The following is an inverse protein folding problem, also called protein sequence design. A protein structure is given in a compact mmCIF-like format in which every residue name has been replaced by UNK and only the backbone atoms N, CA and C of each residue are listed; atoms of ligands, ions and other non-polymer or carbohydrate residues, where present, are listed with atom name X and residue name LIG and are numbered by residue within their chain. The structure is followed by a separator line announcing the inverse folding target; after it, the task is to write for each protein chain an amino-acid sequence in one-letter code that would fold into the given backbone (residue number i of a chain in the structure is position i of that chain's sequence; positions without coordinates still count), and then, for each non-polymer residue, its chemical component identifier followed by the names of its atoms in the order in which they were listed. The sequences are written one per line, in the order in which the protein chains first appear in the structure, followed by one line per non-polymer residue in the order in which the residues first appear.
data_IF_478339788863
#
_entry.id   IF_478339788863
#
_cell.length_a   1.000
_cell.length_b   1.000
_cell.length_c   1.000
_cell.angle_alpha   90.00
_cell.angle_beta   90.00
_cell.angle_gamma   90.00
#
_symmetry.space_group_name_H-M   'P 1'
#
loop_
_entity.id
_entity.type
_entity.pdbx_description
1 polymer ?
#
# COMPACT_ATOMS: atom_id res chain seq x y z
N UNK A 1 92.57 -12.23 4.95
CA UNK A 1 91.37 -11.49 5.41
C UNK A 1 90.18 -11.41 4.22
N UNK A 2 89.68 -12.48 3.56
CA UNK A 2 88.67 -12.15 2.22
C UNK A 2 87.51 -11.94 2.80
N UNK A 3 86.86 -10.68 2.81
CA UNK A 3 85.62 -10.58 3.68
C UNK A 3 84.51 -11.03 1.87
N UNK A 4 83.78 -11.77 2.28
CA UNK A 4 82.41 -12.49 1.49
C UNK A 4 81.14 -11.22 1.26
N UNK A 5 81.09 -10.48 0.60
CA UNK A 5 79.69 -10.00 0.32
C UNK A 5 78.53 -11.00 0.04
N UNK A 6 77.49 -11.00 1.24
CA UNK A 6 76.51 -11.67 0.93
C UNK A 6 75.55 -10.58 -0.06
N UNK A 7 74.88 -10.99 -1.34
CA UNK A 7 74.00 -10.65 -1.96
C UNK A 7 72.51 -10.72 -1.41
N UNK A 8 71.46 -9.96 -1.12
CA UNK A 8 70.15 -10.64 -0.54
C UNK A 8 69.48 -10.60 -2.07
N UNK A 9 69.02 -11.94 -2.22
CA UNK A 9 68.34 -12.53 -3.24
C UNK A 9 66.74 -11.57 -2.76
N UNK A 10 65.89 -10.90 -3.48
CA UNK A 10 64.60 -10.42 -3.69
C UNK A 10 63.75 -10.99 -4.52
N UNK A 11 63.00 -11.92 -3.82
CA UNK A 11 61.84 -12.63 -4.28
C UNK A 11 60.38 -11.85 -4.75
N UNK A 12 60.06 -11.41 -5.57
CA UNK A 12 59.16 -10.66 -6.12
C UNK A 12 58.61 -11.68 -6.73
N UNK A 13 56.72 -11.82 -5.74
CA UNK A 13 55.90 -12.06 -5.98
C UNK A 13 54.55 -11.57 -6.41
N UNK A 14 54.02 -12.16 -7.35
CA UNK A 14 53.52 -11.69 -8.37
C UNK A 14 51.94 -11.11 -7.87
N UNK A 15 51.54 -10.11 -7.57
CA UNK A 15 50.23 -9.96 -7.01
C UNK A 15 49.29 -10.10 -7.76
N UNK A 16 48.27 -10.86 -8.00
CA UNK A 16 47.56 -11.03 -8.57
C UNK A 16 46.61 -10.79 -8.16
N UNK A 17 46.05 -9.44 -8.48
CA UNK A 17 45.04 -8.46 -9.00
C UNK A 17 43.75 -9.26 -9.73
N UNK A 18 42.82 -9.60 -8.70
CA UNK A 18 41.59 -10.57 -9.16
C UNK A 18 40.48 -9.30 -9.36
N UNK A 19 40.31 -8.98 -10.62
CA UNK A 19 39.38 -7.58 -11.05
C UNK A 19 38.14 -8.38 -10.75
N UNK A 20 37.09 -7.61 -9.51
CA UNK A 20 36.32 -7.99 -9.17
C UNK A 20 35.34 -7.00 -10.34
N UNK A 21 34.55 -7.81 -11.62
CA UNK A 21 33.83 -7.28 -12.47
C UNK A 21 32.79 -6.80 -11.31
N UNK A 22 32.62 -5.93 -11.14
CA UNK A 22 31.22 -5.49 -10.62
C UNK A 22 30.00 -5.43 -12.21
N UNK A 23 29.14 -6.40 -11.46
CA UNK A 23 27.95 -6.74 -12.58
C UNK A 23 27.13 -5.79 -11.90
N UNK A 24 27.16 -4.95 -12.27
CA UNK A 24 25.67 -3.72 -12.43
C UNK A 24 24.21 -4.66 -12.48
N UNK A 25 23.34 -4.69 -11.41
CA UNK A 25 22.34 -5.46 -12.12
C UNK A 25 21.33 -4.78 -12.53
N UNK A 26 21.16 -5.49 -14.24
CA UNK A 26 20.27 -5.00 -14.98
C UNK A 26 19.27 -4.19 -14.26
N UNK A 27 18.84 -3.14 -14.58
CA UNK A 27 17.47 -2.20 -13.95
C UNK A 27 16.30 -3.58 -14.30
N UNK A 28 15.66 -3.93 -13.35
CA UNK A 28 14.30 -4.92 -13.16
C UNK A 28 13.39 -4.00 -14.27
N UNK A 29 12.89 -4.78 -15.40
CA UNK A 29 11.73 -4.08 -16.20
C UNK A 29 10.64 -4.03 -15.52
N UNK A 30 9.96 -3.10 -15.12
CA UNK A 30 8.74 -2.58 -14.37
C UNK A 30 7.65 -3.64 -15.55
N UNK A 31 6.89 -4.89 -14.80
CA UNK A 31 6.19 -4.95 -15.91
C UNK A 31 4.78 -4.34 -15.76
N UNK A 32 3.56 -3.35 -16.32
CA UNK A 32 2.61 -3.51 -16.59
C UNK A 32 1.44 -3.58 -16.04
N UNK A 33 0.55 -3.92 -15.33
CA UNK A 33 -1.22 -4.59 -15.15
C UNK A 33 -1.79 -3.35 -15.83
N UNK A 34 -2.36 -4.15 -16.57
CA UNK A 34 -3.36 -3.33 -17.44
C UNK A 34 -5.33 -3.09 -16.78
N UNK A 35 -4.96 -3.88 -15.12
CA UNK A 35 -5.96 -4.27 -14.59
C UNK A 35 -5.90 -2.87 -13.13
N UNK A 36 -4.69 -2.56 -13.07
CA UNK A 36 -4.57 -1.56 -12.17
C UNK A 36 -5.00 -0.11 -12.74
N UNK A 37 -5.96 0.77 -11.48
CA UNK A 37 -6.37 2.05 -12.18
C UNK A 37 -5.88 2.64 -10.82
N UNK A 38 -5.37 4.29 -10.84
CA UNK A 38 -4.94 4.92 -9.39
C UNK A 38 -5.63 6.57 -9.64
N UNK A 39 -6.23 6.83 -8.90
CA UNK A 39 -6.80 8.41 -8.54
C UNK A 39 -5.75 8.44 -7.24
N UNK A 40 -4.96 9.84 -7.76
CA UNK A 40 -4.74 10.27 -6.71
C UNK A 40 -5.19 11.66 -6.56
N UNK A 41 -6.06 12.38 -5.52
CA UNK A 41 -6.66 13.67 -5.02
C UNK A 41 -5.46 14.23 -4.48
N UNK A 42 -4.97 15.24 -4.64
CA UNK A 42 -4.28 16.08 -3.70
C UNK A 42 -5.26 17.63 -3.38
N UNK A 43 -5.71 17.31 -2.06
CA UNK A 43 -6.43 18.81 -1.87
C UNK A 43 -5.94 19.96 -1.37
N UNK A 44 -6.85 20.88 -0.63
CA UNK A 44 -6.30 22.29 -0.64
C UNK A 44 -5.18 22.06 0.46
N UNK A 45 -4.41 23.00 0.42
CA UNK A 45 -3.30 22.63 1.44
C UNK A 45 -3.26 23.96 2.28
N UNK A 46 -4.02 24.85 2.02
CA UNK A 46 -4.28 26.02 2.69
C UNK A 46 -3.45 27.06 3.03
N UNK A 47 -2.27 26.50 4.08
CA UNK A 47 -0.99 27.07 4.36
C UNK A 47 0.33 26.83 2.75
N UNK A 48 1.03 27.64 2.75
CA UNK A 48 1.85 27.12 1.72
C UNK A 48 3.23 26.10 2.10
N UNK A 49 3.12 25.68 3.41
CA UNK A 49 3.75 24.35 3.95
C UNK A 49 3.38 23.33 3.26
N UNK A 50 1.63 23.10 3.71
CA UNK A 50 1.28 21.93 3.55
C UNK A 50 0.93 21.56 2.38
N UNK A 51 0.74 22.79 1.17
CA UNK A 51 0.64 22.53 0.23
C UNK A 51 2.00 22.03 -0.68
N UNK A 52 2.76 22.45 -0.37
CA UNK A 52 4.67 21.96 -0.52
C UNK A 52 4.41 20.47 -0.34
N UNK A 53 3.93 20.01 1.09
CA UNK A 53 4.48 18.94 1.67
C UNK A 53 3.22 17.88 0.53
N UNK A 54 2.37 18.00 0.43
CA UNK A 54 0.85 17.42 -0.33
C UNK A 54 1.44 17.47 -2.34
N UNK A 55 2.05 18.47 -2.66
CA UNK A 55 2.82 18.24 -3.66
C UNK A 55 3.79 17.10 -4.11
N UNK A 56 4.40 17.26 -3.14
CA UNK A 56 5.71 16.13 -2.94
C UNK A 56 5.47 14.93 -2.78
N UNK A 57 4.59 14.45 -1.59
CA UNK A 57 3.65 13.32 -1.38
C UNK A 57 3.15 12.72 -2.35
N UNK A 58 2.18 13.74 -3.49
CA UNK A 58 1.89 13.33 -4.70
C UNK A 58 2.87 12.34 -5.74
N UNK A 59 3.86 13.96 -5.70
CA UNK A 59 5.27 13.63 -6.71
C UNK A 59 5.69 12.46 -6.28
N UNK A 60 6.21 11.85 -5.32
CA UNK A 60 6.85 10.73 -4.39
C UNK A 60 5.64 9.24 -4.98
N UNK A 61 4.61 9.27 -4.55
CA UNK A 61 3.43 8.40 -4.72
C UNK A 61 3.27 7.72 -6.06
N UNK A 62 2.90 9.42 -6.45
CA UNK A 62 2.97 8.70 -8.21
C UNK A 62 4.28 7.94 -9.22
N UNK A 63 5.41 8.92 -8.41
CA UNK A 63 6.80 7.81 -9.26
C UNK A 63 6.64 6.72 -8.58
N UNK A 64 6.69 6.13 -7.25
CA UNK A 64 6.35 4.60 -7.06
C UNK A 64 4.94 3.84 -7.65
N UNK A 65 3.81 3.91 -7.90
CA UNK A 65 3.57 3.56 -8.61
C UNK A 65 3.62 3.20 -10.16
N UNK A 66 3.91 4.38 -10.83
CA UNK A 66 4.60 3.68 -12.30
C UNK A 66 5.89 3.46 -12.50
N UNK A 67 6.62 3.98 -11.35
CA UNK A 67 8.47 3.47 -11.63
C UNK A 67 8.68 2.04 -11.28
N UNK A 68 7.65 1.65 -9.75
CA UNK A 68 8.02 0.67 -9.50
C UNK A 68 7.04 -0.71 -9.26
N UNK A 69 5.47 0.04 -9.53
CA UNK A 69 4.61 -0.69 -8.98
C UNK A 69 3.30 -1.13 -9.87
N UNK A 70 3.92 -1.03 -11.24
CA UNK A 70 3.73 -1.34 -12.54
C UNK A 70 2.35 -0.95 -12.71
N UNK A 71 2.06 0.40 -12.42
CA UNK A 71 0.72 0.97 -13.04
C UNK A 71 0.70 1.72 -14.11
N UNK A 72 -0.03 1.78 -15.24
CA UNK A 72 -0.15 1.77 -16.34
C UNK A 72 -0.23 3.39 -16.42
N UNK A 73 0.62 4.69 -16.63
CA UNK A 73 0.56 6.05 -16.67
C UNK A 73 -0.55 6.34 -17.29
N UNK A 74 -1.16 6.05 -18.29
CA UNK A 74 -2.28 6.08 -18.56
C UNK A 74 -3.52 5.61 -17.63
N UNK A 75 -3.17 4.76 -16.80
CA UNK A 75 -4.69 4.43 -15.69
C UNK A 75 -4.52 5.38 -14.60
N UNK A 76 -3.53 6.56 -14.64
CA UNK A 76 -3.04 6.84 -13.81
C UNK A 76 -3.73 8.51 -13.75
N UNK A 77 -5.04 9.25 -12.72
CA UNK A 77 -4.90 10.49 -12.62
C UNK A 77 -5.13 10.83 -11.48
N UNK A 78 -4.22 12.37 -11.71
CA UNK A 78 -3.76 13.43 -10.59
C UNK A 78 -4.76 14.82 -10.77
N UNK A 79 -5.28 14.40 -9.29
CA UNK A 79 -6.23 16.19 -9.33
C UNK A 79 -4.86 16.48 -8.17
N UNK A 80 -4.90 18.27 -8.80
CA UNK A 80 -4.01 18.57 -7.24
C UNK A 80 -4.28 20.09 -7.39
N UNK A 81 -4.25 20.95 -6.06
CA UNK A 81 -4.32 22.31 -6.08
C UNK A 81 -4.25 23.55 -7.16
N UNK A 82 -2.81 22.84 -7.68
CA UNK A 82 -2.02 23.57 -8.46
C UNK A 82 -1.64 22.60 -9.62
N UNK A 83 -2.40 22.19 -10.78
CA UNK A 83 -1.81 21.48 -11.87
C UNK A 83 -0.55 22.45 -12.24
N UNK A 84 0.47 21.52 -13.03
CA UNK A 84 2.06 21.73 -13.06
C UNK A 84 1.71 21.72 -14.72
N UNK A 85 0.79 20.27 -15.01
CA UNK A 85 0.82 20.30 -16.52
C UNK A 85 -0.44 20.20 -17.24
N UNK A 86 -0.38 19.40 -18.03
CA UNK A 86 -1.87 18.75 -18.96
C UNK A 86 -1.96 17.87 -18.70
N UNK A 87 -1.49 16.96 -17.77
CA UNK A 87 -1.54 15.69 -17.29
C UNK A 87 -2.54 15.73 -15.73
N UNK A 88 -1.90 16.68 -15.16
CA UNK A 88 -3.03 16.71 -13.94
C UNK A 88 -4.32 17.82 -14.25
N UNK A 89 -5.14 17.14 -13.43
CA UNK A 89 -6.29 18.17 -12.83
C UNK A 89 -6.30 19.06 -11.86
N UNK A 90 -7.51 19.84 -11.88
CA UNK A 90 -7.39 20.65 -10.89
C UNK A 90 -8.67 20.22 -9.14
N UNK A 91 -7.67 20.07 -8.89
CA UNK A 91 -8.46 19.25 -7.10
C UNK A 91 -10.09 19.61 -6.99
N UNK A 92 -11.22 19.96 -8.28
CA UNK A 92 -12.18 20.15 -7.53
C UNK A 92 -12.92 19.44 -7.31
N UNK A 93 -14.80 19.40 -6.81
CA UNK A 93 -15.56 18.53 -6.68
C UNK A 93 -16.20 18.21 -8.28
N UNK A 94 -16.18 19.52 -8.88
CA UNK A 94 -16.44 18.83 -10.40
C UNK A 94 -15.78 17.57 -11.30
N UNK A 95 -14.15 18.39 -11.20
CA UNK A 95 -13.21 17.80 -11.59
C UNK A 95 -12.88 16.05 -11.20
N UNK A 96 -13.47 15.46 -9.79
CA UNK A 96 -13.43 14.84 -9.25
C UNK A 96 -14.63 13.81 -9.44
N UNK A 97 -15.92 14.11 -9.92
CA UNK A 97 -17.15 13.78 -10.17
C UNK A 97 -17.15 13.48 -11.65
N UNK A 98 -16.09 14.19 -12.07
CA UNK A 98 -15.89 13.94 -14.38
C UNK A 98 -14.82 13.19 -14.09
N UNK A 99 -13.90 12.63 -13.01
CA UNK A 99 -12.74 11.78 -13.15
C UNK A 99 -13.54 10.75 -13.09
N UNK A 100 -14.45 10.43 -12.10
CA UNK A 100 -15.05 9.07 -11.75
C UNK A 100 -16.32 8.36 -12.90
N UNK A 101 -16.63 9.80 -13.72
CA UNK A 101 -17.77 9.40 -14.90
C UNK A 101 -17.07 8.67 -15.82
N UNK A 102 -15.90 9.16 -16.04
CA UNK A 102 -15.40 8.41 -17.04
C UNK A 102 -14.39 7.71 -16.87
N UNK A 103 -13.71 7.11 -15.57
CA UNK A 103 -13.43 5.81 -15.00
C UNK A 103 -14.72 5.03 -14.86
N UNK A 104 -16.17 5.26 -14.46
CA UNK A 104 -17.06 4.28 -14.96
C UNK A 104 -17.19 3.49 -16.56
N UNK A 105 -16.76 4.30 -17.39
CA UNK A 105 -16.56 4.05 -19.22
C UNK A 105 -15.54 3.27 -19.26
N UNK A 106 -14.42 3.42 -18.31
CA UNK A 106 -12.89 2.70 -18.71
C UNK A 106 -12.51 1.06 -17.80
N UNK A 107 -13.27 1.54 -16.53
CA UNK A 107 -13.19 0.24 -15.74
C UNK A 107 -14.06 -1.20 -16.08
N UNK A 108 -13.47 -2.22 -16.12
CA UNK A 108 -14.33 -3.37 -16.43
C UNK A 108 -14.40 -4.00 -14.68
N UNK A 109 -15.27 -5.15 -14.72
CA UNK A 109 -15.35 -5.91 -13.57
C UNK A 109 -14.28 -6.27 -12.76
N UNK A 110 -13.31 -6.92 -13.50
CA UNK A 110 -12.00 -7.72 -13.09
C UNK A 110 -10.44 -6.32 -12.21
N UNK A 111 -10.83 -5.33 -12.62
CA UNK A 111 -10.18 -3.86 -12.59
C UNK A 111 -10.21 -4.07 -11.10
N UNK A 112 -8.92 -3.47 -10.39
CA UNK A 112 -8.54 -2.70 -9.35
C UNK A 112 -8.55 -1.57 -9.29
N UNK A 113 -9.11 -0.56 -8.51
CA UNK A 113 -9.21 1.11 -8.79
C UNK A 113 -8.54 1.29 -7.08
N UNK A 114 -7.40 1.86 -7.13
CA UNK A 114 -6.74 2.53 -6.19
C UNK A 114 -6.83 4.17 -5.96
N UNK A 115 -7.18 4.55 -4.70
CA UNK A 115 -8.06 6.15 -4.55
C UNK A 115 -7.02 6.80 -3.53
N UNK A 116 -6.43 7.33 -3.48
CA UNK A 116 -5.63 7.98 -2.84
C UNK A 116 -5.84 9.78 -2.27
N UNK A 117 -6.42 9.67 -1.40
CA UNK A 117 -6.82 11.27 -0.40
C UNK A 117 -5.40 11.87 0.06
N UNK A 118 -4.80 13.07 -0.74
CA UNK A 118 -4.14 13.53 0.29
C UNK A 118 -3.79 14.77 0.38
N UNK A 119 -4.46 15.39 1.99
CA UNK A 119 -4.66 16.71 2.15
C UNK A 119 -4.93 17.18 3.60
N UNK A 120 -6.23 17.87 3.78
CA UNK A 120 -7.13 18.16 5.15
C UNK A 120 -8.20 17.58 4.59
N UNK A 121 -8.93 17.36 5.51
CA UNK A 121 -10.08 16.67 6.02
C UNK A 121 -11.24 17.51 6.86
N UNK A 122 -12.31 17.42 7.22
CA UNK A 122 -12.90 18.09 8.23
C UNK A 122 -14.37 17.32 8.47
N UNK A 123 -14.86 17.56 9.90
CA UNK A 123 -15.93 16.78 10.56
C UNK A 123 -16.85 17.32 11.33
N UNK A 124 -18.06 17.84 10.84
CA UNK A 124 -19.15 18.49 11.31
C UNK A 124 -19.79 17.87 12.61
N UNK A 125 -19.66 17.07 12.64
CA UNK A 125 -20.51 16.30 13.79
C UNK A 125 -21.71 15.54 13.55
N UNK A 126 -21.36 14.89 11.69
CA UNK A 126 -22.66 14.38 10.92
C UNK A 126 -22.08 13.97 9.54
N UNK A 127 -21.34 14.33 8.57
CA UNK A 127 -20.07 14.25 7.51
C UNK A 127 -19.01 14.23 7.77
N UNK A 128 -18.12 13.57 7.30
CA UNK A 128 -16.70 13.50 6.84
C UNK A 128 -16.49 14.48 5.11
N UNK A 129 -15.70 14.95 5.66
CA UNK A 129 -15.46 16.00 4.00
C UNK A 129 -14.23 15.76 3.74
N UNK A 130 -13.63 15.64 2.46
CA UNK A 130 -12.45 16.08 2.34
C UNK A 130 -12.38 17.35 1.56
N UNK A 131 -10.87 17.96 2.30
CA UNK A 131 -10.86 19.55 1.65
C UNK A 131 -10.21 19.66 0.19
N UNK A 132 -11.29 20.37 -0.44
CA UNK A 132 -11.30 20.11 -1.80
C UNK A 132 -10.84 21.89 -1.98
N UNK A 133 -10.00 22.49 -3.66
CA UNK A 133 -10.61 23.76 -3.80
C UNK A 133 -11.79 23.98 -4.19
N UNK A 134 -12.63 24.99 -3.59
CA UNK A 134 -13.97 25.01 -3.83
C UNK A 134 -14.60 24.48 -2.40
N UNK A 135 -15.53 24.02 -2.86
CA UNK A 135 -16.35 22.72 -1.99
C UNK A 135 -16.05 21.57 -2.12
N UNK A 136 -16.01 21.38 -0.27
CA UNK A 136 -15.74 19.80 -0.47
C UNK A 136 -16.28 19.04 -0.63
N UNK A 137 -15.58 17.79 -0.85
CA UNK A 137 -16.52 16.70 -1.15
C UNK A 137 -17.23 15.49 -0.17
N UNK A 138 -18.38 15.43 0.65
CA UNK A 138 -18.72 14.76 1.59
C UNK A 138 -18.01 13.21 1.04
N UNK A 139 -18.09 12.57 2.27
CA UNK A 139 -17.92 10.78 1.90
C UNK A 139 -18.90 9.53 1.50
N UNK A 140 -20.06 10.62 1.81
CA UNK A 140 -21.41 9.87 0.90
C UNK A 140 -21.65 9.90 -0.52
N UNK A 141 -20.86 11.37 -0.83
CA UNK A 141 -20.93 11.24 -2.22
C UNK A 141 -20.08 10.70 -2.84
N UNK A 142 -18.74 10.44 -2.24
CA UNK A 142 -17.42 9.42 -2.77
C UNK A 142 -17.94 8.22 -2.88
N UNK A 143 -18.71 7.49 -2.24
CA UNK A 143 -19.82 6.36 -1.77
C UNK A 143 -20.43 6.05 -3.22
N UNK A 144 -20.94 7.36 -3.39
CA UNK A 144 -21.50 7.21 -4.32
C UNK A 144 -21.43 7.16 -5.73
N UNK A 145 -20.10 7.93 -5.80
CA UNK A 145 -19.41 8.10 -7.04
C UNK A 145 -18.45 5.91 -7.06
N UNK A 146 -17.86 5.44 -6.16
CA UNK A 146 -17.44 4.36 -5.95
C UNK A 146 -18.56 3.07 -6.14
N UNK A 147 -19.51 3.21 -5.72
CA UNK A 147 -20.78 2.46 -6.09
C UNK A 147 -21.22 2.64 -7.22
N UNK A 148 -20.93 3.48 -8.54
CA UNK A 148 -21.24 3.84 -9.39
C UNK A 148 -20.71 2.86 -10.59
N UNK A 149 -19.35 2.64 -9.89
CA UNK A 149 -18.48 1.97 -10.78
C UNK A 149 -18.72 0.22 -11.28
N UNK A 150 -18.12 -0.24 -12.36
CA UNK A 150 -18.37 -1.50 -12.52
C UNK A 150 -17.94 -2.55 -11.69
N UNK A 151 -16.65 -2.13 -11.13
CA UNK A 151 -15.66 -3.12 -10.62
C UNK A 151 -15.91 -3.17 -8.79
N UNK A 152 -16.09 -3.82 -7.97
CA UNK A 152 -16.24 -3.73 -6.44
C UNK A 152 -14.99 -3.49 -6.51
N UNK A 153 -13.61 -3.82 -6.79
CA UNK A 153 -12.48 -3.43 -5.83
C UNK A 153 -11.83 -2.35 -5.84
N UNK A 154 -12.17 -1.75 -4.48
CA UNK A 154 -12.14 -0.40 -4.70
C UNK A 154 -10.92 -0.12 -3.43
N UNK A 155 -9.45 0.27 -3.45
CA UNK A 155 -8.93 0.55 -2.60
C UNK A 155 -8.74 2.20 -2.32
N UNK A 156 -9.28 2.78 -1.18
CA UNK A 156 -9.48 3.92 -0.30
C UNK A 156 -8.62 4.62 0.57
N UNK A 157 -7.14 5.06 0.61
CA UNK A 157 -6.63 5.32 1.28
C UNK A 157 -6.33 7.15 1.53
N UNK A 158 -7.55 7.12 2.63
CA UNK A 158 -7.59 8.75 3.01
C UNK A 158 -6.50 9.34 4.18
N UNK A 159 -5.64 9.69 3.95
CA UNK A 159 -4.31 10.38 4.70
C UNK A 159 -5.01 11.26 5.46
N UNK A 160 -6.10 11.96 5.25
CA UNK A 160 -6.09 13.23 5.41
C UNK A 160 -6.70 13.52 7.06
N UNK A 161 -6.29 14.47 7.54
CA UNK A 161 -7.02 14.79 8.81
C UNK A 161 -8.22 14.64 9.18
N UNK A 162 -9.37 14.28 10.13
CA UNK A 162 -10.25 14.16 10.38
C UNK A 162 -11.03 12.84 9.26
N UNK A 163 -10.28 12.02 8.96
CA UNK A 163 -10.64 11.29 7.77
C UNK A 163 -11.56 10.03 8.50
N UNK A 164 -11.49 9.57 9.62
CA UNK A 164 -11.77 8.09 10.73
C UNK A 164 -13.31 7.58 10.24
N UNK A 165 -14.08 8.86 10.22
CA UNK A 165 -15.25 7.89 9.80
C UNK A 165 -15.84 8.03 8.54
N UNK A 166 -14.58 8.35 7.59
CA UNK A 166 -14.59 7.78 5.88
C UNK A 166 -14.78 6.01 6.15
N UNK A 167 -14.21 5.45 7.28
CA UNK A 167 -13.94 4.31 7.35
C UNK A 167 -15.41 3.50 7.37
N UNK A 168 -16.15 4.12 8.19
CA UNK A 168 -17.75 3.52 8.40
C UNK A 168 -18.35 4.26 6.83
N UNK A 169 -18.10 5.14 6.29
CA UNK A 169 -18.71 5.80 5.43
C UNK A 169 -18.83 5.11 4.08
N UNK A 170 -17.72 4.63 3.96
CA UNK A 170 -17.11 4.00 2.69
C UNK A 170 -17.27 2.97 2.60
N UNK A 171 -17.27 1.88 3.68
CA UNK A 171 -17.34 0.20 4.29
C UNK A 171 -18.66 -0.48 3.15
N UNK A 172 -17.71 -1.25 2.32
CA UNK A 172 -18.62 -2.18 1.45
C UNK A 172 -17.93 -3.26 0.81
N UNK A 173 -18.44 -4.45 0.81
CA UNK A 173 -18.14 -5.78 0.41
C UNK A 173 -17.07 -5.75 -0.90
N UNK A 174 -15.82 -6.51 -0.81
CA UNK A 174 -14.72 -5.95 -1.54
C UNK A 174 -13.97 -4.33 -1.98
N UNK A 175 -14.47 -3.65 -1.06
CA UNK A 175 -13.92 -2.38 -0.75
C UNK A 175 -12.71 -2.34 0.55
N UNK A 176 -11.38 -1.88 0.22
CA UNK A 176 -10.52 -1.90 1.40
C UNK A 176 -10.66 0.01 1.86
N UNK A 177 -10.72 -0.09 2.54
CA UNK A 177 -10.63 1.49 3.97
C UNK A 177 -9.54 1.86 4.64
N UNK A 178 -8.30 2.74 4.22
CA UNK A 178 -7.41 3.29 5.16
C UNK A 178 -7.68 4.59 5.85
N UNK A 179 -7.89 5.09 7.03
CA UNK A 179 -8.06 6.24 6.71
C UNK A 179 -6.36 6.80 7.69
N UNK A 180 -6.32 7.63 8.08
CA UNK A 180 -5.21 8.23 8.82
C UNK A 180 -5.02 8.75 10.45
N UNK A 181 -6.81 8.94 10.53
CA UNK A 181 -7.36 9.27 11.82
C UNK A 181 -8.63 8.00 11.92
N UNK A 182 -8.34 7.97 13.55
CA UNK A 182 -9.52 7.24 13.93
C UNK A 182 -10.95 7.78 13.92
N UNK A 183 -10.67 9.13 14.39
CA UNK A 183 -11.82 9.90 13.92
C UNK A 183 -12.27 11.08 13.33
N UNK A 184 -13.26 12.09 13.27
CA UNK A 184 -13.50 13.03 13.14
C UNK A 184 -12.96 14.48 14.23
N UNK A 185 -12.45 14.05 14.88
CA UNK A 185 -11.48 14.69 16.10
C UNK A 185 -10.44 14.93 15.78
N UNK A 186 -9.87 14.25 15.60
CA UNK A 186 -8.41 14.13 15.12
C UNK A 186 -7.94 15.39 13.74
N UNK A 187 -8.21 16.40 14.24
CA UNK A 187 -7.85 17.34 13.50
C UNK A 187 -6.58 18.22 12.80
N UNK A 188 -5.65 17.27 13.24
CA UNK A 188 -3.94 18.06 12.99
C UNK A 188 -3.41 17.25 11.61
N UNK A 189 -3.12 18.20 11.45
CA UNK A 189 -2.27 17.37 10.25
C UNK A 189 -1.20 16.05 10.52
N UNK A 190 -1.47 15.15 9.48
CA UNK A 190 -1.04 13.70 9.56
C UNK A 190 0.47 13.97 9.20
N UNK A 191 0.77 12.98 9.69
CA UNK A 191 2.28 12.25 9.20
C UNK A 191 2.30 11.13 8.67
N UNK A 192 1.23 10.51 8.39
CA UNK A 192 0.70 8.61 8.53
C UNK A 192 1.10 8.81 6.30
N UNK A 193 0.78 9.99 5.85
CA UNK A 193 0.78 10.01 4.39
C UNK A 193 2.31 9.20 3.76
N UNK A 194 2.84 10.22 4.46
CA UNK A 194 4.80 10.19 4.71
C UNK A 194 5.21 8.55 4.52
N UNK A 195 5.25 8.22 5.88
CA UNK A 195 5.34 6.70 6.06
C UNK A 195 4.51 6.08 5.70
N UNK A 196 2.88 5.82 4.83
CA UNK A 196 2.54 4.83 3.46
C UNK A 196 3.59 4.58 2.96
N UNK A 197 3.73 6.41 1.83
CA UNK A 197 4.46 5.94 0.85
C UNK A 197 5.71 5.67 0.77
N UNK A 198 6.49 5.71 1.73
CA UNK A 198 7.72 5.22 2.15
C UNK A 198 7.48 3.44 2.54
N UNK A 199 6.57 3.19 2.55
CA UNK A 199 6.38 1.80 2.80
C UNK A 199 6.94 1.26 1.88
N UNK A 200 5.86 2.06 0.28
CA UNK A 200 5.95 1.38 -0.98
C UNK A 200 7.57 0.85 -1.58
N UNK A 201 8.88 1.46 -1.05
CA UNK A 201 9.97 1.27 -1.40
C UNK A 201 10.62 0.86 -0.03
N UNK A 202 10.37 0.44 1.01
CA UNK A 202 10.67 -0.27 2.30
C UNK A 202 11.30 -1.51 2.51
N UNK A 203 11.95 -2.08 2.30
CA UNK A 203 12.15 -3.73 2.47
C UNK A 203 11.79 -3.95 3.50
N UNK A 204 11.47 -3.33 4.75
CA UNK A 204 11.25 -4.37 5.71
C UNK A 204 9.66 -3.99 6.03
N UNK A 205 8.83 -3.48 5.29
CA UNK A 205 7.30 -3.60 5.04
C UNK A 205 7.31 -4.63 4.65
N UNK A 206 7.91 -5.64 3.89
CA UNK A 206 7.32 -6.98 3.16
C UNK A 206 7.35 -7.87 4.37
N UNK A 207 7.11 -7.91 5.17
CA UNK A 207 6.96 -8.68 6.84
C UNK A 207 6.81 -10.34 6.11
N UNK A 208 6.18 -10.74 5.64
CA UNK A 208 6.18 -12.07 5.06
C UNK A 208 7.14 -12.94 4.58
N UNK A 209 7.77 -11.78 3.76
CA UNK A 209 9.08 -11.75 2.89
C UNK A 209 9.18 -12.50 1.49
N UNK A 210 7.90 -12.54 0.85
CA UNK A 210 7.43 -12.61 -0.20
C UNK A 210 7.82 -12.26 -1.50
N UNK A 211 8.06 -11.02 -1.13
CA UNK A 211 9.55 -9.97 -2.42
C UNK A 211 8.49 -8.90 -2.37
N UNK A 212 6.56 -8.81 -1.96
CA UNK A 212 6.30 -7.70 -1.89
C UNK A 212 5.58 -7.30 -0.98
N UNK A 213 4.81 -5.61 -0.92
CA UNK A 213 4.13 -4.84 -0.15
C UNK A 213 2.85 -5.12 -0.76
N UNK A 214 2.03 -5.67 0.42
CA UNK A 214 0.49 -5.74 0.40
C UNK A 214 -0.16 -4.34 0.92
N UNK A 215 -1.16 -3.99 0.55
CA UNK A 215 -2.02 -2.93 1.52
C UNK A 215 -1.87 -3.28 3.03
N UNK A 216 -2.04 -4.44 3.19
CA UNK A 216 -1.78 -4.37 4.65
C UNK A 216 -0.67 -4.38 5.52
N UNK A 217 0.43 -4.47 4.85
CA UNK A 217 1.70 -4.32 5.52
C UNK A 217 2.04 -3.31 5.22
N UNK A 218 1.83 -2.43 4.07
CA UNK A 218 1.85 -1.26 4.39
C UNK A 218 1.56 -0.01 5.06
N UNK A 219 0.02 -0.68 5.62
CA UNK A 219 -0.53 0.37 6.68
C UNK A 219 -0.23 -0.58 7.68
N UNK A 220 0.06 -1.40 8.12
CA UNK A 220 1.21 -2.21 9.20
C UNK A 220 2.39 -1.08 9.65
N UNK A 221 3.36 -0.75 8.46
CA UNK A 221 4.37 -0.26 8.49
C UNK A 221 4.29 1.12 8.45
N UNK A 222 3.40 2.09 7.82
CA UNK A 222 2.91 3.33 8.24
C UNK A 222 2.08 3.57 9.78
N UNK A 223 1.44 2.48 10.23
CA UNK A 223 1.30 3.19 11.43
C UNK A 223 1.91 3.19 12.51
N UNK A 224 2.76 1.80 12.48
CA UNK A 224 3.71 1.72 13.20
C UNK A 224 5.34 2.70 13.38
N UNK A 225 5.17 3.43 12.22
CA UNK A 225 5.96 4.59 12.20
C UNK A 225 5.66 5.75 12.55
N UNK A 226 4.29 5.72 12.33
CA UNK A 226 3.46 7.31 13.04
C UNK A 226 3.71 7.42 14.47
N UNK A 227 3.25 5.95 15.15
CA UNK A 227 3.37 6.11 16.72
C UNK A 227 4.96 5.79 17.10
N UNK A 228 5.60 5.40 16.34
CA UNK A 228 7.30 5.94 16.69
C UNK A 228 7.65 7.28 16.58
N UNK A 229 7.18 8.03 15.14
CA UNK A 229 7.60 9.67 15.09
C UNK A 229 6.99 10.17 16.15
N UNK A 230 5.60 10.16 16.89
CA UNK A 230 5.09 10.80 17.78
C UNK A 230 5.83 10.24 19.69
N UNK A 231 6.65 9.15 20.01
CA UNK A 231 7.45 8.70 20.28
C UNK A 231 8.49 9.03 21.03
N UNK A 232 9.32 9.16 19.67
CA UNK A 232 10.82 10.05 19.16
C UNK A 232 10.70 11.47 19.49
N UNK A 233 9.61 12.35 19.37
CA UNK A 233 8.80 13.57 19.95
C UNK A 233 8.27 13.40 21.44
N UNK A 234 8.15 13.03 21.97
CA UNK A 234 8.53 13.04 23.46
C UNK A 234 6.70 13.71 23.74
N UNK A 235 5.76 13.58 22.27
CA UNK A 235 4.32 13.96 22.20
C UNK A 235 3.34 12.66 22.08
N UNK A 236 1.93 12.90 22.64
CA UNK A 236 0.93 12.52 22.39
C UNK A 236 0.46 12.34 21.07
N UNK A 237 0.00 10.81 20.79
CA UNK A 237 -0.47 11.06 19.10
C UNK A 237 -1.56 11.78 18.59
N UNK A 238 -1.54 12.52 17.40
CA UNK A 238 -2.68 13.11 17.22
C UNK A 238 -3.65 12.48 16.30
N UNK A 239 -2.84 11.73 15.90
CA UNK A 239 -3.90 10.53 14.40
C UNK A 239 -3.52 9.16 14.98
N UNK A 240 -4.89 8.22 14.05
CA UNK A 240 -4.64 6.95 15.16
C UNK A 240 -4.95 6.43 13.87
N UNK A 241 -4.34 5.92 12.36
CA UNK A 241 -4.89 5.26 11.12
C UNK A 241 -5.81 3.90 11.62
N UNK A 242 -6.92 3.81 10.54
CA UNK A 242 -7.93 2.23 10.72
C UNK A 242 -7.92 2.02 9.58
N UNK A 243 -7.90 0.42 9.54
CA UNK A 243 -7.81 -0.47 8.64
C UNK A 243 -9.65 -0.74 8.04
N UNK A 244 -10.08 -0.79 7.50
CA UNK A 244 -11.55 -1.61 7.29
C UNK A 244 -12.02 -2.32 5.84
N UNK A 245 -11.77 -3.46 5.92
CA UNK A 245 -11.59 -4.43 4.84
C UNK A 245 -12.89 -5.75 5.10
N UNK A 246 -13.65 -5.68 5.88
CA UNK A 246 -14.66 -6.69 6.00
C UNK A 246 -16.27 -6.36 5.79
N UNK A 247 -16.48 -5.10 5.18
CA UNK A 247 -17.68 -4.28 5.05
C UNK A 247 -18.80 -4.30 6.69
N UNK A 248 -17.99 -4.36 7.32
CA UNK A 248 -19.11 -4.21 8.44
C UNK A 248 -19.32 -2.59 9.50
N UNK A 249 -18.10 -1.83 8.32
CA UNK A 249 -18.17 -0.56 8.53
C UNK A 249 -17.13 -0.18 10.12
N UNK A 250 -16.40 -0.98 11.13
CA UNK A 250 -15.87 -0.55 11.60
C UNK A 250 -14.52 -0.72 11.30
N UNK A 251 -13.92 0.50 11.36
CA UNK A 251 -12.30 0.45 11.44
C UNK A 251 -11.34 -0.03 12.63
N UNK A 252 -10.19 -0.54 12.43
CA UNK A 252 -9.19 -1.23 13.03
C UNK A 252 -8.12 -0.68 13.43
N UNK A 253 -7.58 -0.21 14.24
CA UNK A 253 -6.28 0.44 14.45
C UNK A 253 -4.87 -0.87 14.29
N UNK A 254 -5.20 -2.05 14.47
CA UNK A 254 -4.55 -3.39 14.60
C UNK A 254 -5.75 -4.46 13.86
N UNK A 255 -4.79 -4.88 13.40
CA UNK A 255 -5.68 -6.34 12.41
C UNK A 255 -5.82 -7.03 13.64
N UNK A 256 -7.41 -7.56 13.67
CA UNK A 256 -7.94 -8.39 14.56
C UNK A 256 -8.52 -9.58 13.55
N UNK A 257 -8.69 -10.12 14.07
CA UNK A 257 -9.11 -12.15 13.55
C UNK A 257 -10.66 -11.41 13.05
N UNK A 258 -10.39 -11.18 11.52
CA UNK A 258 -11.26 -10.78 10.51
C UNK A 258 -11.01 -9.77 9.82
N UNK A 259 -10.33 -8.97 10.50
CA UNK A 259 -9.64 -8.19 9.92
C UNK A 259 -8.34 -8.25 8.78
N UNK A 260 -7.83 -7.14 7.89
CA UNK A 260 -6.91 -7.47 6.98
C UNK A 260 -6.72 -8.13 5.94
N UNK A 261 -7.73 -9.22 5.60
CA UNK A 261 -7.88 -10.17 4.49
C UNK A 261 -8.03 -9.60 3.29
N UNK A 262 -8.73 -9.10 3.21
CA UNK A 262 -8.71 -8.33 1.79
C UNK A 262 -7.64 -7.28 1.63
N UNK A 263 -6.72 -6.91 2.37
CA UNK A 263 -5.89 -5.56 2.21
C UNK A 263 -4.53 -6.48 1.97
N UNK A 264 -4.70 -7.72 2.54
CA UNK A 264 -3.43 -9.01 2.81
C UNK A 264 -3.08 -9.17 1.61
N UNK A 265 -4.66 -10.11 0.39
CA UNK A 265 -4.34 -10.19 -0.36
C UNK A 265 -4.76 -9.04 -1.61
N UNK A 266 -4.36 -7.93 -1.58
CA UNK A 266 -4.47 -6.97 -2.45
C UNK A 266 -2.91 -6.01 -2.46
N UNK A 267 -2.02 -6.04 -3.62
CA UNK A 267 -0.66 -5.72 -3.95
C UNK A 267 -0.83 -4.37 -4.77
N UNK A 268 0.25 -3.47 -4.45
CA UNK A 268 0.73 -2.48 -4.89
C UNK A 268 1.29 -2.49 -6.28
N UNK A 269 2.26 -3.40 -5.97
CA UNK A 269 3.20 -3.74 -6.99
C UNK A 269 2.39 -4.84 -7.89
N UNK A 270 3.21 -5.28 -9.51
CA UNK A 270 2.41 -6.41 -10.29
C UNK A 270 2.60 -7.42 -10.18
N UNK A 271 2.51 -8.37 -9.09
CA UNK A 271 3.23 -9.57 -8.25
C UNK A 271 2.52 -10.38 -9.04
N UNK A 272 0.80 -10.42 -9.16
CA UNK A 272 0.08 -10.91 -10.03
C UNK A 272 -0.23 -11.42 -11.31
N UNK A 273 0.33 -11.07 -11.77
CA UNK A 273 0.56 -10.83 -13.61
C UNK A 273 2.05 -11.50 -14.02
N UNK A 274 2.98 -11.24 -13.38
CA UNK A 274 4.36 -11.47 -13.88
C UNK A 274 4.57 -12.79 -13.70
N UNK A 275 4.54 -13.52 -12.42
CA UNK A 275 4.54 -15.00 -11.99
C UNK A 275 3.39 -15.25 -12.46
N UNK A 276 2.37 -15.12 -12.80
CA UNK A 276 1.14 -15.81 -13.35
C UNK A 276 0.92 -15.83 -15.11
N UNK A 277 1.78 -14.85 -15.83
CA UNK A 277 2.10 -14.96 -17.36
C UNK A 277 3.15 -15.90 -17.60
N UNK A 278 4.56 -15.61 -16.41
CA UNK A 278 5.87 -16.89 -16.69
C UNK A 278 5.28 -18.06 -16.35
N UNK A 279 4.63 -18.40 -15.24
CA UNK A 279 4.75 -19.51 -14.56
C UNK A 279 3.52 -19.84 -13.59
N UNK A 280 2.80 -20.82 -15.02
CA UNK A 280 1.87 -21.93 -14.21
C UNK A 280 1.69 -22.22 -12.89
N UNK A 281 2.61 -22.46 -12.63
CA UNK A 281 2.98 -23.22 -11.57
C UNK A 281 3.00 -22.34 -10.47
N UNK A 282 3.40 -20.99 -10.37
CA UNK A 282 3.36 -20.01 -9.45
C UNK A 282 2.14 -19.27 -9.55
N UNK A 283 1.20 -19.42 -10.38
CA UNK A 283 -0.06 -18.72 -10.07
C UNK A 283 -0.83 -19.76 -9.45
N UNK A 284 -0.25 -20.99 -9.39
CA UNK A 284 -1.36 -21.64 -8.76
C UNK A 284 -0.82 -21.82 -7.24
N UNK A 285 0.41 -22.01 -7.25
CA UNK A 285 0.95 -21.68 -5.83
C UNK A 285 0.19 -20.55 -5.05
N UNK A 286 0.13 -19.53 -5.56
CA UNK A 286 -0.52 -18.01 -5.07
C UNK A 286 -2.24 -18.15 -5.08
N UNK A 287 -2.93 -18.94 -5.82
CA UNK A 287 -4.32 -19.58 -5.29
C UNK A 287 -4.74 -20.33 -4.26
N UNK A 288 -3.24 -21.11 -4.16
CA UNK A 288 -3.68 -21.94 -3.03
C UNK A 288 -2.93 -21.30 -1.42
N UNK A 289 -2.37 -20.14 -1.86
CA UNK A 289 -2.15 -19.79 -0.58
C UNK A 289 -3.19 -19.05 -0.18
N UNK A 290 -3.83 -18.36 -1.39
CA UNK A 290 -5.41 -17.56 -0.84
C UNK A 290 -5.51 -18.20 -0.48
N UNK A 291 -6.23 -19.14 -0.69
CA UNK A 291 -7.27 -20.37 -0.22
C UNK A 291 -6.85 -21.00 0.89
N UNK A 292 -5.82 -21.40 1.68
CA UNK A 292 -5.07 -21.75 2.45
C UNK A 292 -5.38 -20.22 3.89
N UNK A 293 -5.45 -19.23 4.06
CA UNK A 293 -5.42 -17.66 4.15
C UNK A 293 -7.03 -17.51 4.64
N UNK A 294 -7.80 -18.04 3.89
CA UNK A 294 -9.46 -17.60 3.73
C UNK A 294 -9.83 -18.91 4.51
N UNK A 295 -9.06 -20.16 4.12
CA UNK A 295 -9.70 -21.06 5.66
C UNK A 295 -9.16 -21.24 6.70
N UNK A 296 -7.89 -20.43 7.04
CA UNK A 296 -7.33 -20.04 8.56
C UNK A 296 -8.46 -19.10 9.19
N UNK A 297 -8.84 -18.18 8.33
CA UNK A 297 -9.58 -16.77 8.62
C UNK A 297 -11.10 -17.99 9.31
N UNK A 298 -11.80 -18.62 8.17
CA UNK A 298 -12.63 -19.56 8.49
C UNK A 298 -12.89 -20.25 10.07
N UNK A 299 -11.43 -20.48 10.48
CA UNK A 299 -11.57 -21.11 11.25
C UNK A 299 -11.53 -20.74 12.57
N UNK A 300 -10.34 -19.31 12.76
CA UNK A 300 -10.41 -18.20 13.52
C UNK A 300 -11.90 -17.68 13.97
N UNK A 301 -12.43 -17.30 12.49
CA UNK A 301 -14.11 -17.21 13.19
C UNK A 301 -14.94 -18.04 13.90
N UNK A 302 -14.50 -19.40 13.75
CA UNK A 302 -15.24 -20.46 14.65
C UNK A 302 -14.75 -20.82 15.66
N UNK A 303 -13.60 -20.13 16.08
CA UNK A 303 -13.09 -20.59 17.57
C UNK A 303 -13.95 -20.96 18.67
N UNK A 304 -14.72 -19.69 18.63
CA UNK A 304 -15.56 -20.12 20.03
C UNK A 304 -16.81 -20.86 19.70
N UNK A 305 -16.97 -22.13 18.73
CA UNK A 305 -17.69 -23.07 18.27
C UNK A 305 -17.58 -24.13 18.21
N UNK A 306 -16.04 -24.77 18.59
CA UNK A 306 -15.13 -25.67 18.46
C UNK A 306 -13.92 -26.13 19.59
N UNK A 307 -13.91 -27.03 20.21
CA UNK A 307 -13.26 -27.82 20.90
C UNK A 307 -11.49 -26.56 20.77
N UNK A 308 -10.97 -27.18 21.91
CA UNK A 308 -9.92 -25.97 22.03
C UNK A 308 -8.59 -26.57 21.17
N UNK A 309 -8.34 -28.22 21.69
CA UNK A 309 -7.30 -29.09 21.07
C UNK A 309 -7.84 -29.24 19.68
N UNK A 310 -9.12 -29.64 19.34
CA UNK A 310 -9.21 -29.76 17.43
C UNK A 310 -9.34 -28.35 17.15
N UNK A 311 -8.98 -27.23 17.63
CA UNK A 311 -8.74 -25.62 17.00
C UNK A 311 -7.30 -25.60 16.94
N UNK A 312 -6.59 -25.98 17.73
CA UNK A 312 -5.23 -25.70 17.76
C UNK A 312 -4.49 -26.51 16.41
N UNK A 313 -5.02 -27.88 16.73
CA UNK A 313 -4.54 -28.86 15.67
C UNK A 313 -4.88 -28.09 14.53
N UNK A 314 -5.94 -27.89 13.97
CA UNK A 314 -6.64 -27.66 12.48
C UNK A 314 -5.33 -26.21 11.98
N UNK A 315 -5.09 -25.42 13.20
CA UNK A 315 -5.06 -24.15 13.28
C UNK A 315 -3.08 -24.48 13.03
N UNK A 316 -2.60 -25.16 13.50
CA UNK A 316 -1.50 -25.70 13.32
C UNK A 316 -1.01 -26.38 11.57
N UNK A 317 -1.98 -27.70 11.52
CA UNK A 317 -2.07 -27.94 10.08
C UNK A 317 -1.63 -26.89 9.01
N UNK A 318 -3.08 -25.72 9.08
CA UNK A 318 -2.96 -24.79 7.90
C UNK A 318 -1.91 -23.73 8.26
N UNK A 319 -1.22 -23.18 9.38
CA UNK A 319 -0.12 -22.54 8.92
C UNK A 319 1.21 -23.34 8.41
N UNK A 320 1.44 -24.86 8.84
CA UNK A 320 2.42 -25.28 8.04
C UNK A 320 2.01 -25.73 6.93
N UNK A 321 1.21 -25.93 6.16
CA UNK A 321 0.36 -26.03 4.52
C UNK A 321 1.24 -24.75 3.88
N UNK A 322 0.59 -22.97 4.42
CA UNK A 322 0.79 -22.02 4.24
C UNK A 322 2.15 -21.56 4.15
N UNK A 323 2.82 -22.31 5.10
CA UNK A 323 4.73 -22.27 5.14
C UNK A 323 5.32 -22.72 3.96
N UNK A 324 4.57 -24.15 3.69
CA UNK A 324 4.90 -24.43 2.52
C UNK A 324 5.02 -24.08 1.22
N UNK A 325 3.88 -23.26 1.07
CA UNK A 325 3.35 -22.84 -0.03
C UNK A 325 3.98 -21.43 -0.29
N UNK A 326 4.31 -20.93 0.94
CA UNK A 326 5.19 -19.47 0.86
C UNK A 326 6.82 -19.99 0.17
N UNK A 327 7.36 -21.08 0.93
CA UNK A 327 8.90 -21.60 0.65
C UNK A 327 8.56 -22.39 -0.30
N UNK A 328 7.43 -22.55 -1.64
CA UNK A 328 7.79 -22.87 -2.63
C UNK A 328 7.61 -21.42 -3.84
N UNK A 329 7.02 -20.82 -3.17
CA UNK A 329 6.58 -19.15 -4.25
C UNK A 329 8.30 -18.78 -4.07
N UNK A 330 8.82 -18.59 -2.89
CA UNK A 330 9.86 -18.36 -3.09
C UNK A 330 11.03 -18.76 -3.78
N UNK A 331 11.21 -20.12 -4.10
CA UNK A 331 11.78 -20.67 -4.49
C UNK A 331 11.85 -20.82 -6.35
N UNK A 332 10.74 -20.83 -6.25
CA UNK A 332 10.01 -20.47 -7.64
C UNK A 332 10.46 -19.14 -8.50
N UNK A 333 10.53 -17.96 -7.87
CA UNK A 333 10.94 -16.82 -8.58
C UNK A 333 12.23 -16.01 -7.99
N UNK A 334 13.28 -17.46 -7.68
CA UNK A 334 14.78 -17.31 -7.81
C UNK A 334 15.20 -18.04 -8.79
#
# INVERSE_FOLDING_TARGET
MTRRLAVPLIILLPVLVCAQTSVTPKPKLVQIDPNKFAVIINGAGGEEEYAKQFEQWTKDLSTALTQKDGFDPNHLRILTENPADSKSLRSTAEEVKRTFSLLKTELHQDNVLFVFLIGHGSFDGREPKFNLVGPDLPASEYDSLFSSLPTSRVVVINMSSASGEFAKSLSAKGRIVITATRNGQETNATHFPGFFIEALNATDADTDQDGHVSVLEAFVYANRLTAEFYTRAGRLATEHALLEDNGDGVGHERVEAGEGLLARATYLDSLSVEQAAENVAVAKLLRERTRLEGEIEQLIARKTNMPEGEYEANLEKLFIELAKVNRSIKQAGT
#
